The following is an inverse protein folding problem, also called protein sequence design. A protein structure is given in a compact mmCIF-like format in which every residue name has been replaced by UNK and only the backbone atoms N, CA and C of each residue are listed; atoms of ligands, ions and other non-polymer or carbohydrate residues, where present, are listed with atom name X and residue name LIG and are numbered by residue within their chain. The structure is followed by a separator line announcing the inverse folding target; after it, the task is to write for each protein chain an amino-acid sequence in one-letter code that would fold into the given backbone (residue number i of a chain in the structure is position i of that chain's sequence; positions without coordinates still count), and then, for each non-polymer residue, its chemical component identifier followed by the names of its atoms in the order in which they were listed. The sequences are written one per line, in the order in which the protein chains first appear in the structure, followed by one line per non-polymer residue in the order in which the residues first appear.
data_IF_281051178124
#
_entry.id   IF_281051178124
#
_cell.length_a   1.000
_cell.length_b   1.000
_cell.length_c   1.000
_cell.angle_alpha   90.00
_cell.angle_beta   90.00
_cell.angle_gamma   90.00
#
_symmetry.space_group_name_H-M   'P 1'
#
loop_
_entity.id
_entity.type
_entity.pdbx_description
1 polymer ?
#
# COMPACT_ATOMS: atom_id res chain seq x y z
N UNK A 1 39.76 9.51 55.00
CA UNK A 1 41.73 9.58 54.75
C UNK A 1 41.69 10.40 53.33
N UNK A 2 41.93 11.83 53.71
CA UNK A 2 42.46 12.61 53.01
C UNK A 2 42.19 12.97 51.47
N UNK A 3 41.43 14.56 51.40
CA UNK A 3 41.72 15.92 51.40
C UNK A 3 42.85 16.11 49.88
N UNK A 4 41.89 16.73 49.17
CA UNK A 4 42.19 18.36 48.62
C UNK A 4 43.43 18.33 47.46
N UNK A 5 43.23 19.25 46.55
CA UNK A 5 43.08 20.64 46.35
C UNK A 5 42.72 21.13 45.09
N UNK A 6 42.23 22.62 45.60
CA UNK A 6 41.75 23.58 44.63
C UNK A 6 43.36 24.28 44.22
N UNK A 7 42.72 24.40 43.16
CA UNK A 7 43.26 26.52 42.73
C UNK A 7 42.85 26.80 41.90
N UNK A 8 42.13 28.12 42.36
CA UNK A 8 41.77 28.89 41.85
C UNK A 8 42.81 30.10 40.80
N UNK A 9 42.54 31.06 39.61
CA UNK A 9 42.91 32.37 39.55
C UNK A 9 42.80 32.88 38.13
N UNK A 10 41.68 33.64 38.01
CA UNK A 10 41.80 34.81 38.04
C UNK A 10 41.75 35.90 37.13
N UNK A 11 41.53 36.90 36.42
CA UNK A 11 41.47 38.30 36.09
C UNK A 11 41.79 38.59 35.09
N UNK A 12 42.17 39.68 33.84
CA UNK A 12 41.17 40.53 33.30
C UNK A 12 41.15 41.44 31.96
N UNK A 13 40.42 41.91 31.85
CA UNK A 13 39.69 42.95 31.50
C UNK A 13 41.20 43.81 30.24
N UNK A 14 40.52 44.19 29.51
CA UNK A 14 40.47 46.32 28.91
C UNK A 14 39.63 45.97 27.82
N UNK A 15 38.73 46.63 27.12
CA UNK A 15 37.98 48.10 26.49
C UNK A 15 39.28 49.12 26.01
N UNK A 16 38.48 49.03 24.71
CA UNK A 16 38.63 50.68 23.92
C UNK A 16 38.31 50.75 22.62
N UNK A 17 37.32 50.87 21.62
CA UNK A 17 36.48 51.93 21.31
C UNK A 17 37.64 52.72 20.25
N UNK A 18 37.08 53.02 18.90
CA UNK A 18 36.64 53.94 18.53
C UNK A 18 36.49 53.69 16.88
N UNK A 19 35.48 54.75 16.82
CA UNK A 19 35.30 55.10 15.11
C UNK A 19 35.83 55.52 14.04
N UNK A 20 35.69 55.12 12.76
CA UNK A 20 35.32 56.11 12.10
C UNK A 20 35.25 55.75 10.69
N UNK A 21 34.21 56.31 9.71
CA UNK A 21 33.33 56.61 8.65
C UNK A 21 34.55 56.13 7.58
N UNK A 22 33.57 55.93 6.72
CA UNK A 22 33.32 56.44 4.73
C UNK A 22 33.97 56.45 3.61
N UNK A 23 33.31 56.09 2.22
CA UNK A 23 33.27 56.51 1.40
C UNK A 23 33.62 55.06 0.27
N UNK A 24 32.65 55.02 -0.30
CA UNK A 24 32.63 54.62 -1.64
C UNK A 24 33.37 54.26 -2.53
N UNK A 25 33.45 53.00 -3.45
CA UNK A 25 33.52 52.99 -5.01
C UNK A 25 33.10 51.85 -5.49
N UNK A 26 32.51 52.02 -6.69
CA UNK A 26 31.55 50.90 -7.45
C UNK A 26 33.29 50.61 -8.11
N UNK A 27 32.66 48.72 -8.43
CA UNK A 27 33.54 47.94 -9.43
C UNK A 27 32.65 47.13 -9.60
N UNK A 28 32.23 46.65 -10.83
CA UNK A 28 31.53 45.49 -11.39
C UNK A 28 32.84 44.13 -11.16
N UNK A 29 32.18 43.39 -10.52
CA UNK A 29 32.71 41.59 -10.95
C UNK A 29 31.44 40.65 -10.92
N UNK A 30 30.89 40.15 -11.54
CA UNK A 30 30.65 38.52 -11.06
C UNK A 30 29.72 38.19 -10.15
N UNK A 31 28.14 38.47 -10.31
CA UNK A 31 27.32 37.85 -9.82
C UNK A 31 27.02 36.16 -9.41
N UNK A 32 28.00 35.59 -9.30
CA UNK A 32 27.66 34.58 -8.72
C UNK A 32 25.94 34.00 -7.66
N UNK A 33 25.12 33.74 -8.39
CA UNK A 33 23.77 33.59 -7.66
C UNK A 33 23.86 32.16 -6.56
N UNK A 34 24.58 32.38 -5.50
CA UNK A 34 23.99 31.52 -4.69
C UNK A 34 22.71 31.15 -4.32
N UNK A 35 22.32 30.05 -5.35
CA UNK A 35 20.76 29.26 -5.31
C UNK A 35 20.54 29.30 -3.56
N UNK A 36 19.73 30.28 -2.77
CA UNK A 36 18.67 30.17 -2.16
C UNK A 36 18.02 29.23 -2.32
N UNK A 37 18.05 28.03 -2.07
CA UNK A 37 16.99 26.74 -2.13
C UNK A 37 15.73 27.44 -1.18
N UNK A 38 14.70 27.87 -1.55
CA UNK A 38 13.79 27.86 -0.96
C UNK A 38 12.91 26.77 -0.50
N UNK A 39 13.37 27.02 0.84
CA UNK A 39 12.09 25.32 1.64
C UNK A 39 11.21 25.86 1.30
N UNK A 40 10.31 25.40 -0.19
CA UNK A 40 8.67 25.92 -0.34
C UNK A 40 8.37 25.81 1.50
N UNK A 41 7.61 26.44 2.21
CA UNK A 41 7.06 26.77 3.24
C UNK A 41 5.43 25.29 2.90
N UNK A 42 5.59 24.49 3.59
CA UNK A 42 4.44 23.47 3.31
C UNK A 42 3.00 24.04 3.30
N UNK A 43 2.77 24.66 2.13
CA UNK A 43 1.70 25.24 2.35
C UNK A 43 0.48 24.39 3.23
N UNK A 44 -0.13 24.93 4.25
CA UNK A 44 -0.93 24.05 4.91
C UNK A 44 -2.02 23.32 4.20
N UNK A 45 -2.67 21.96 4.06
CA UNK A 45 -3.53 21.97 3.63
C UNK A 45 -4.75 21.63 4.37
N UNK A 46 -5.69 22.36 3.48
CA UNK A 46 -7.05 22.19 4.38
C UNK A 46 -7.74 21.65 4.24
N UNK A 47 -8.39 19.95 4.20
CA UNK A 47 -9.32 19.45 3.90
C UNK A 47 -10.54 19.60 4.43
N UNK A 48 -10.63 20.46 5.38
CA UNK A 48 -12.19 20.87 5.93
C UNK A 48 -12.75 21.83 4.76
N UNK A 49 -11.67 22.75 4.40
CA UNK A 49 -12.12 24.15 3.65
C UNK A 49 -12.44 23.24 1.87
N UNK A 50 -12.14 22.22 1.63
CA UNK A 50 -12.01 21.54 0.71
C UNK A 50 -13.52 20.37 0.56
N UNK A 51 -14.10 21.41 1.62
CA UNK A 51 -15.72 20.48 1.53
C UNK A 51 -15.15 18.69 1.85
N UNK A 52 -13.87 18.50 2.72
CA UNK A 52 -14.10 16.54 3.10
C UNK A 52 -14.90 16.58 4.32
N UNK A 53 -15.38 15.19 4.40
CA UNK A 53 -16.21 14.89 5.79
C UNK A 53 -15.33 15.37 6.69
N UNK A 54 -15.98 15.26 7.82
CA UNK A 54 -15.33 15.88 8.77
C UNK A 54 -14.71 14.67 9.31
N UNK A 55 -14.98 13.65 9.07
CA UNK A 55 -14.06 12.41 9.03
C UNK A 55 -13.96 11.50 8.01
N UNK A 56 -12.99 11.31 7.44
CA UNK A 56 -12.96 10.64 6.35
C UNK A 56 -12.53 9.33 7.12
N UNK A 57 -13.55 8.08 6.82
CA UNK A 57 -13.84 6.68 7.08
C UNK A 57 -12.90 6.02 5.57
N UNK A 58 -12.06 5.21 6.42
CA UNK A 58 -10.86 4.64 5.13
C UNK A 58 -11.33 2.74 5.17
N UNK A 59 -11.73 2.10 4.28
CA UNK A 59 -12.10 0.78 4.30
C UNK A 59 -10.72 -0.01 3.66
N UNK A 60 -9.99 -0.43 4.50
CA UNK A 60 -8.72 -1.57 4.05
C UNK A 60 -9.33 -3.10 3.71
N UNK A 61 -8.58 -3.37 2.71
CA UNK A 61 -8.81 -4.93 1.92
C UNK A 61 -8.44 -6.07 3.25
N UNK A 62 -7.57 -5.64 3.70
CA UNK A 62 -6.81 -6.60 5.33
C UNK A 62 -6.58 -5.92 6.18
N UNK A 63 -5.66 -6.35 7.02
CA UNK A 63 -4.99 -6.60 8.41
C UNK A 63 -3.81 -5.46 8.14
N UNK A 64 -4.19 -4.64 9.28
CA UNK A 64 -2.90 -3.49 9.31
C UNK A 64 -1.72 -4.21 8.96
N UNK A 65 -0.63 -4.03 7.89
CA UNK A 65 0.35 -3.79 7.23
C UNK A 65 0.81 -3.02 6.28
N UNK A 66 2.40 -3.02 5.95
CA UNK A 66 2.80 -1.81 5.13
C UNK A 66 2.42 -1.54 3.84
N UNK A 67 1.52 -1.96 3.37
CA UNK A 67 1.37 -2.05 2.16
C UNK A 67 0.04 -0.79 2.32
N UNK A 68 -0.41 -0.49 3.64
CA UNK A 68 -1.10 0.54 4.18
C UNK A 68 -0.78 1.43 4.78
N UNK A 69 0.74 1.31 5.01
CA UNK A 69 2.18 1.91 5.83
C UNK A 69 1.32 3.68 5.85
N UNK A 70 0.96 4.36 4.29
CA UNK A 70 0.59 5.46 4.23
C UNK A 70 -0.34 6.14 5.01
N UNK A 71 -1.37 5.21 5.40
CA UNK A 71 -2.47 5.68 6.17
C UNK A 71 -2.26 5.93 7.35
N UNK A 72 -1.58 4.82 8.10
CA UNK A 72 -1.27 4.92 9.27
C UNK A 72 -0.25 5.83 9.68
N UNK A 73 1.11 7.12 8.52
CA UNK A 73 1.57 7.89 8.58
C UNK A 73 1.22 9.04 9.10
N UNK A 74 -0.04 9.03 8.18
CA UNK A 74 -0.88 10.25 8.12
C UNK A 74 -1.96 11.02 9.69
N UNK A 75 -1.56 9.60 10.43
CA UNK A 75 -2.09 9.49 11.92
C UNK A 75 -1.90 10.14 12.56
N UNK A 76 -2.25 11.58 13.36
CA UNK A 76 -1.74 12.56 14.30
C UNK A 76 -1.55 11.80 15.78
N UNK A 77 -0.70 12.21 16.66
CA UNK A 77 -0.30 11.24 18.10
C UNK A 77 -1.95 11.26 18.94
N UNK A 78 -3.00 11.77 18.60
CA UNK A 78 -4.32 11.55 19.11
C UNK A 78 -5.03 10.22 18.82
N UNK A 79 -3.96 9.68 18.32
CA UNK A 79 -4.43 8.51 17.65
C UNK A 79 -5.51 7.29 18.26
N UNK A 80 -6.68 6.84 18.94
CA UNK A 80 -7.53 6.02 19.53
C UNK A 80 -7.78 4.48 18.31
N UNK A 81 -7.51 3.48 18.91
CA UNK A 81 -7.58 2.55 18.94
C UNK A 81 -9.39 1.69 19.78
N UNK A 82 -9.84 0.86 18.35
CA UNK A 82 -11.34 0.83 18.58
C UNK A 82 -11.02 -0.77 18.42
N UNK A 83 -10.65 -1.81 19.39
CA UNK A 83 -10.57 -3.07 19.05
C UNK A 83 -11.79 -3.65 18.94
N UNK A 84 -12.56 -3.34 19.01
CA UNK A 84 -13.80 -4.08 18.84
C UNK A 84 -14.15 -3.90 17.45
N UNK A 85 -14.46 -2.44 16.86
CA UNK A 85 -14.90 -2.16 15.59
C UNK A 85 -13.24 -2.79 14.22
N UNK A 86 -12.08 -3.02 15.22
CA UNK A 86 -10.88 -2.97 14.04
C UNK A 86 -10.65 -2.06 13.65
N UNK A 87 -10.52 -0.70 14.02
CA UNK A 87 -10.36 0.67 13.72
C UNK A 87 -9.51 1.28 14.26
N UNK A 88 -8.79 2.02 13.39
CA UNK A 88 -7.93 3.46 14.34
C UNK A 88 -8.23 4.98 14.04
N UNK A 89 -8.75 5.94 14.97
CA UNK A 89 -9.36 7.05 14.29
C UNK A 89 -8.28 8.40 15.06
N UNK A 90 -7.73 9.17 14.23
CA UNK A 90 -7.43 10.59 14.46
C UNK A 90 -7.26 11.60 14.04
N UNK A 91 -6.67 12.64 14.44
CA UNK A 91 -6.19 13.81 13.34
C UNK A 91 -5.71 13.58 12.17
N UNK A 92 -6.04 13.84 11.00
CA UNK A 92 -5.22 13.81 9.65
C UNK A 92 -4.32 14.78 10.02
N UNK A 93 -3.47 13.82 9.63
CA UNK A 93 -2.14 15.30 9.69
C UNK A 93 -1.19 15.21 8.10
N UNK A 94 -0.62 15.99 7.76
CA UNK A 94 0.45 16.72 6.84
C UNK A 94 1.91 17.45 7.30
N UNK A 95 2.87 16.27 6.98
CA UNK A 95 4.10 16.86 8.06
C UNK A 95 3.66 17.33 9.91
N UNK A 96 2.89 16.40 10.52
CA UNK A 96 3.26 16.82 11.42
C UNK A 96 1.81 18.07 11.82
N UNK A 97 0.91 18.44 10.87
CA UNK A 97 0.16 19.72 11.28
C UNK A 97 -0.90 19.28 10.49
N UNK A 98 -2.34 19.42 11.29
CA UNK A 98 -4.21 19.12 11.21
C UNK A 98 -4.01 19.79 9.72
N UNK A 99 -4.93 18.80 9.06
CA UNK A 99 -5.84 19.39 7.78
C UNK A 99 -6.85 19.79 7.80
N UNK A 100 -7.41 19.95 9.00
CA UNK A 100 -8.51 19.99 9.99
C UNK A 100 -9.78 18.83 9.82
N UNK A 101 -9.95 17.92 9.55
CA UNK A 101 -10.27 16.60 9.30
C UNK A 101 -10.15 15.34 10.49
N UNK A 102 -10.30 14.65 10.95
CA UNK A 102 -10.02 13.02 11.45
C UNK A 102 -10.00 12.06 10.00
N UNK A 103 -9.09 11.44 10.52
CA UNK A 103 -9.07 10.32 9.39
C UNK A 103 -10.05 8.74 10.44
N UNK A 104 -10.70 7.92 9.76
CA UNK A 104 -10.95 6.76 10.64
C UNK A 104 -10.44 5.73 9.66
N UNK A 105 -9.06 4.44 9.89
CA UNK A 105 -8.72 3.88 9.50
C UNK A 105 -9.41 2.24 9.88
N UNK A 106 -10.43 1.60 9.02
CA UNK A 106 -11.22 -0.04 9.39
C UNK A 106 -10.20 -1.00 9.16
N UNK A 107 -9.85 -2.19 9.88
CA UNK A 107 -9.09 -3.06 9.18
C UNK A 107 -10.30 -3.92 8.06
N UNK A 108 -9.49 -4.35 6.98
CA UNK A 108 -10.30 -5.71 5.84
C UNK A 108 -10.03 -7.00 6.52
N UNK A 109 -9.79 -7.61 5.45
CA UNK A 109 -10.12 -9.35 5.61
C UNK A 109 -10.74 -10.12 6.33
N UNK A 110 -10.42 -10.75 7.87
CA UNK A 110 -11.02 -11.51 8.54
C UNK A 110 -12.16 -10.07 9.51
N UNK A 111 -11.80 -8.95 9.47
CA UNK A 111 -12.38 -7.94 10.44
C UNK A 111 -14.34 -7.78 9.52
N UNK A 112 -13.68 -7.85 8.08
CA UNK A 112 -14.83 -8.04 7.40
C UNK A 112 -15.72 -9.26 6.74
N UNK A 113 -15.10 -10.28 8.05
CA UNK A 113 -15.85 -11.58 7.07
C UNK A 113 -15.12 -11.90 5.42
N UNK A 114 -14.07 -11.78 5.41
CA UNK A 114 -13.64 -11.85 3.60
C UNK A 114 -14.37 -11.18 2.78
N UNK A 115 -15.54 -10.33 3.33
CA UNK A 115 -16.44 -9.09 2.13
C UNK A 115 -15.71 -8.75 1.20
N UNK A 116 -15.85 -8.20 0.14
CA UNK A 116 -14.98 -7.64 -0.76
C UNK A 116 -15.39 -6.32 -0.41
N UNK A 117 -14.37 -4.98 0.01
CA UNK A 117 -14.49 -3.41 0.20
C UNK A 117 -15.56 -2.57 -0.53
N UNK A 118 -15.92 -3.08 -1.57
CA UNK A 118 -16.62 -2.63 -2.57
C UNK A 118 -18.48 -2.81 -2.37
N UNK A 119 -18.38 -3.87 -1.96
CA UNK A 119 -19.84 -4.43 -0.96
C UNK A 119 -20.00 -3.79 0.47
N UNK A 120 -18.95 -3.52 1.22
CA UNK A 120 -18.89 -2.90 2.50
C UNK A 120 -19.26 -1.46 2.60
N UNK A 121 -18.74 -0.69 1.58
CA UNK A 121 -18.86 0.77 1.03
C UNK A 121 -20.58 0.72 0.78
N UNK A 122 -20.98 -0.15 -0.16
CA UNK A 122 -21.98 0.27 -0.39
C UNK A 122 -23.32 -0.19 0.66
N UNK A 123 -22.78 -1.19 1.74
CA UNK A 123 -23.84 -1.77 2.58
C UNK A 123 -23.70 -0.77 4.32
N UNK A 124 -22.66 -0.11 4.50
CA UNK A 124 -22.36 0.99 5.11
C UNK A 124 -21.81 2.56 4.48
N UNK A 125 -22.86 3.19 4.18
CA UNK A 125 -22.86 4.27 3.58
C UNK A 125 -21.99 5.64 4.12
N UNK A 126 -21.31 5.33 5.80
CA UNK A 126 -20.40 5.98 6.68
C UNK A 126 -19.01 5.90 5.87
N UNK A 127 -18.53 4.71 5.34
CA UNK A 127 -17.13 4.26 4.89
C UNK A 127 -16.94 5.00 3.25
N UNK A 128 -15.86 6.37 3.54
CA UNK A 128 -15.86 7.37 2.79
C UNK A 128 -15.46 6.53 1.27
N UNK A 129 -14.38 5.92 1.44
CA UNK A 129 -13.55 5.45 0.43
C UNK A 129 -12.99 3.93 0.86
N UNK A 130 -12.12 3.26 0.23
CA UNK A 130 -11.83 2.19 0.68
C UNK A 130 -10.73 1.49 -0.70
N UNK A 131 -10.08 0.80 -0.48
CA UNK A 131 -9.05 0.04 -0.90
C UNK A 131 -9.62 -1.06 -2.14
N UNK A 132 -9.96 -0.91 -3.43
CA UNK A 132 -10.38 -2.08 -4.20
C UNK A 132 -9.64 -2.33 -5.01
N UNK A 133 -9.17 -3.31 -5.88
CA UNK A 133 -8.21 -3.83 -6.57
C UNK A 133 -9.42 -3.53 -7.92
N UNK A 134 -8.25 -3.49 -9.42
CA UNK A 134 -9.09 -3.10 -10.61
C UNK A 134 -9.63 -4.34 -11.19
N UNK A 135 -9.50 -5.14 -10.90
CA UNK A 135 -10.56 -6.65 -11.24
C UNK A 135 -12.26 -6.58 -10.31
N UNK A 136 -12.07 -6.35 -9.23
CA UNK A 136 -13.06 -6.24 -8.32
C UNK A 136 -14.37 -5.05 -8.99
N UNK A 137 -13.69 -3.90 -9.35
CA UNK A 137 -14.19 -3.15 -9.93
C UNK A 137 -14.48 -3.25 -10.85
N UNK A 138 -14.35 -4.14 -11.62
CA UNK A 138 -14.62 -4.75 -13.25
C UNK A 138 -15.78 -5.83 -12.48
N UNK A 139 -15.50 -7.16 -11.74
CA UNK A 139 -16.90 -7.85 -11.74
C UNK A 139 -17.67 -7.42 -10.95
N UNK A 140 -17.77 -6.12 -10.59
CA UNK A 140 -18.77 -5.63 -9.91
C UNK A 140 -19.63 -4.18 -10.30
N UNK A 141 -18.97 -3.97 -11.22
CA UNK A 141 -19.59 -2.85 -11.95
C UNK A 141 -20.74 -2.23 -12.21
N UNK A 142 -21.71 -3.62 -11.89
CA UNK A 142 -23.17 -3.40 -12.21
C UNK A 142 -23.43 -3.47 -10.97
N UNK A 143 -23.14 -4.08 -9.55
CA UNK A 143 -23.86 -4.05 -8.66
C UNK A 143 -23.16 -2.67 -6.98
N UNK A 144 -22.28 -2.69 -7.57
CA UNK A 144 -21.42 -1.75 -6.62
C UNK A 144 -20.21 -1.04 -7.23
N UNK A 145 -20.76 -0.33 -8.20
CA UNK A 145 -19.62 1.13 -8.43
C UNK A 145 -19.04 1.61 -8.30
N UNK A 146 -17.83 1.56 -8.23
CA UNK A 146 -16.49 2.72 -7.49
C UNK A 146 -15.93 2.88 -8.77
N UNK A 147 -14.74 4.12 -8.58
CA UNK A 147 -13.89 4.94 -9.08
C UNK A 147 -12.39 4.82 -8.23
N UNK A 148 -11.96 4.52 -8.45
CA UNK A 148 -9.99 4.67 -8.43
C UNK A 148 -9.98 6.20 -8.58
N UNK A 149 -8.85 6.39 -7.45
CA UNK A 149 -7.99 7.71 -7.66
C UNK A 149 -6.43 8.34 -7.14
N UNK A 150 -6.38 6.90 -6.64
CA UNK A 150 -4.81 6.80 -6.21
C UNK A 150 -4.20 5.28 -6.68
N UNK A 151 -3.01 4.96 -6.68
CA UNK A 151 -2.80 3.79 -6.66
C UNK A 151 -1.25 3.13 -5.68
N UNK A 152 -1.57 3.32 -4.39
CA UNK A 152 -0.40 2.80 -3.32
C UNK A 152 0.70 1.93 -4.30
N UNK A 153 -0.14 0.81 -4.82
CA UNK A 153 0.92 -0.18 -5.19
C UNK A 153 0.87 -0.07 -7.29
N UNK A 154 2.45 -0.24 -7.22
CA UNK A 154 2.16 -0.20 -9.15
C UNK A 154 2.25 -1.24 -9.82
N UNK A 155 2.85 -2.42 -9.16
CA UNK A 155 2.83 -3.69 -9.09
C UNK A 155 1.84 -4.46 -8.00
N UNK A 156 1.31 -5.23 -8.79
CA UNK A 156 0.47 -6.65 -7.15
C UNK A 156 1.52 -7.51 -7.05
N UNK A 157 1.33 -7.41 -5.49
CA UNK A 157 2.19 -8.52 -4.67
C UNK A 157 1.62 -9.59 -4.28
N UNK A 158 0.58 -10.01 -5.29
CA UNK A 158 0.05 -11.38 -5.40
C UNK A 158 0.73 -12.24 -6.46
N UNK A 159 1.11 -13.17 -5.45
CA UNK A 159 2.43 -14.08 -5.70
C UNK A 159 1.60 -15.49 -5.80
N UNK A 160 2.66 -16.76 -6.33
CA UNK A 160 2.16 -18.03 -5.58
C UNK A 160 3.66 -18.45 -5.04
N UNK A 161 3.53 -18.95 -4.10
CA UNK A 161 4.95 -19.71 -3.40
C UNK A 161 4.98 -21.04 -3.56
N UNK A 162 6.17 -21.94 -3.53
CA UNK A 162 6.60 -23.26 -2.91
C UNK A 162 7.78 -23.60 -2.21
N UNK A 163 7.59 -24.96 -2.09
CA UNK A 163 8.94 -25.34 -1.36
C UNK A 163 9.80 -25.49 -2.91
N UNK A 164 11.55 -24.64 -2.56
CA UNK A 164 12.11 -25.17 -3.72
C UNK A 164 12.45 -26.54 -3.41
N UNK A 165 12.87 -27.08 -2.15
CA UNK A 165 12.95 -28.53 -2.30
C UNK A 165 12.38 -29.53 -2.85
N UNK A 166 10.79 -29.33 -2.87
CA UNK A 166 10.34 -29.82 -3.61
C UNK A 166 10.31 -29.21 -5.20
N UNK A 167 10.47 -28.11 -5.58
CA UNK A 167 10.25 -27.85 -7.16
C UNK A 167 12.15 -26.76 -7.02
N UNK A 168 13.00 -27.53 -7.35
CA UNK A 168 14.20 -27.05 -7.17
C UNK A 168 14.25 -26.47 -8.88
N UNK A 169 14.12 -26.69 -9.93
CA UNK A 169 14.03 -25.98 -11.07
C UNK A 169 13.08 -24.60 -11.55
N UNK A 170 11.98 -24.89 -10.58
CA UNK A 170 10.57 -23.75 -10.97
C UNK A 170 11.40 -22.10 -10.95
N UNK A 171 11.04 -21.81 -11.54
CA UNK A 171 11.66 -19.80 -11.93
C UNK A 171 10.31 -19.11 -12.46
N UNK A 172 9.24 -19.89 -12.87
CA UNK A 172 8.04 -19.35 -13.36
C UNK A 172 7.11 -19.97 -13.01
N UNK A 173 5.96 -19.06 -13.10
CA UNK A 173 4.55 -19.77 -12.83
C UNK A 173 4.10 -20.85 -14.21
N UNK A 174 4.57 -20.68 -15.05
CA UNK A 174 4.54 -21.73 -16.47
C UNK A 174 5.51 -23.05 -16.33
N UNK A 175 6.59 -22.78 -15.25
CA UNK A 175 7.43 -23.84 -15.00
C UNK A 175 6.63 -24.90 -13.78
N UNK A 176 6.04 -23.82 -12.83
CA UNK A 176 5.32 -24.59 -11.85
C UNK A 176 4.31 -25.28 -12.12
N UNK A 177 3.72 -24.64 -13.33
CA UNK A 177 2.39 -25.75 -13.19
C UNK A 177 2.58 -26.96 -14.27
N UNK A 178 3.55 -26.93 -14.84
CA UNK A 178 4.01 -28.49 -15.50
C UNK A 178 4.58 -29.32 -14.21
N UNK A 179 5.15 -28.67 -13.31
CA UNK A 179 6.09 -29.16 -11.80
C UNK A 179 4.82 -29.91 -11.49
N UNK A 180 3.56 -28.80 -10.95
CA UNK A 180 2.72 -29.03 -10.12
C UNK A 180 1.60 -30.63 -10.63
N UNK A 181 1.35 -30.41 -11.78
CA UNK A 181 0.78 -32.06 -12.51
C UNK A 181 1.62 -32.81 -12.37
N UNK A 182 3.12 -33.05 -12.32
CA UNK A 182 3.95 -34.30 -11.75
C UNK A 182 3.78 -34.72 -10.69
N UNK A 183 3.44 -33.69 -9.35
CA UNK A 183 3.92 -34.00 -8.22
C UNK A 183 2.50 -34.49 -7.94
N UNK A 184 1.50 -34.19 -8.51
CA UNK A 184 -0.13 -34.01 -8.12
C UNK A 184 -0.23 -33.14 -6.55
N UNK A 185 0.08 -32.19 -6.60
CA UNK A 185 0.15 -31.15 -5.85
C UNK A 185 -1.25 -30.54 -6.16
N UNK A 186 -1.51 -29.36 -5.46
CA UNK A 186 -2.67 -28.37 -5.81
C UNK A 186 -2.41 -26.83 -5.64
N UNK A 187 -2.85 -25.69 -6.32
CA UNK A 187 -2.72 -24.51 -5.88
C UNK A 187 -3.77 -24.21 -5.30
N UNK A 188 -3.00 -23.96 -3.83
CA UNK A 188 -4.24 -22.87 -2.90
C UNK A 188 -4.42 -21.63 -3.18
N UNK A 189 -5.88 -21.22 -2.97
CA UNK A 189 -5.79 -19.82 -3.30
C UNK A 189 -7.50 -19.11 -2.50
N UNK A 190 -7.42 -17.97 -2.71
CA UNK A 190 -8.68 -17.78 -1.82
C UNK A 190 -9.84 -17.49 -2.81
N UNK A 191 -11.03 -18.30 -2.67
CA UNK A 191 -12.04 -18.22 -3.52
C UNK A 191 -12.41 -17.26 -4.26
N UNK A 192 -12.90 -17.19 -5.12
CA UNK A 192 -13.35 -16.22 -5.99
C UNK A 192 -12.39 -15.37 -7.03
N UNK A 193 -11.10 -15.55 -6.36
CA UNK A 193 -9.89 -15.29 -7.22
C UNK A 193 -9.50 -15.47 -8.69
N UNK A 194 -10.48 -14.55 -9.45
CA UNK A 194 -10.41 -14.40 -11.09
C UNK A 194 -8.92 -14.80 -11.79
N UNK A 195 -7.89 -14.42 -11.04
CA UNK A 195 -6.74 -14.65 -12.10
C UNK A 195 -6.27 -16.26 -12.02
N UNK A 196 -7.28 -17.11 -10.96
CA UNK A 196 -6.77 -18.94 -11.42
C UNK A 196 -7.87 -19.06 -12.61
N UNK A 197 -8.78 -18.63 -12.99
CA UNK A 197 -9.42 -18.30 -14.51
C UNK A 197 -8.55 -17.90 -15.77
N UNK A 198 -8.36 -17.11 -15.32
CA UNK A 198 -7.10 -16.25 -16.45
C UNK A 198 -6.05 -17.67 -16.33
N UNK A 199 -5.20 -18.02 -15.44
CA UNK A 199 -4.31 -19.52 -15.82
C UNK A 199 -4.16 -20.39 -16.24
N UNK A 200 -5.99 -20.58 -15.77
CA UNK A 200 -6.32 -21.96 -16.54
C UNK A 200 -6.63 -21.61 -17.90
N UNK A 201 -7.29 -20.29 -18.16
CA UNK A 201 -7.85 -20.49 -19.86
C UNK A 201 -6.51 -20.26 -20.65
N UNK A 202 -5.39 -19.53 -20.05
CA UNK A 202 -4.24 -19.38 -20.25
C UNK A 202 -3.15 -20.67 -20.50
N UNK A 203 -3.79 -21.47 -19.97
CA UNK A 203 -2.95 -23.19 -19.88
C UNK A 203 -1.68 -22.90 -19.33
N UNK A 204 -1.56 -22.39 -18.12
CA UNK A 204 -1.01 -22.09 -16.89
C UNK A 204 -0.74 -23.40 -15.57
N UNK A 205 -2.42 -24.00 -15.62
CA UNK A 205 -2.66 -24.85 -14.66
C UNK A 205 -4.22 -25.53 -15.10
N UNK A 206 -4.47 -26.49 -15.06
CA UNK A 206 -5.53 -27.32 -14.80
C UNK A 206 -6.22 -27.28 -13.68
N UNK A 207 -7.88 -27.70 -13.94
CA UNK A 207 -9.10 -26.96 -13.04
C UNK A 207 -8.41 -28.35 -11.99
N UNK A 208 -8.24 -29.34 -12.42
CA UNK A 208 -7.53 -31.08 -11.16
C UNK A 208 -6.88 -29.97 -10.20
N UNK A 209 -5.73 -28.82 -10.29
CA UNK A 209 -4.64 -28.32 -9.96
C UNK A 209 -5.15 -27.40 -8.65
N UNK A 210 -6.66 -27.35 -9.01
CA UNK A 210 -7.03 -26.09 -7.97
C UNK A 210 -8.21 -26.20 -6.37
N UNK A 211 -7.33 -25.53 -5.79
CA UNK A 211 -8.03 -25.53 -4.41
C UNK A 211 -8.03 -24.59 -3.53
N UNK A 212 -9.77 -23.84 -3.60
CA UNK A 212 -9.81 -22.83 -3.11
C UNK A 212 -9.84 -22.50 -1.41
N UNK A 213 -9.23 -23.54 -0.89
CA UNK A 213 -9.48 -23.48 0.37
C UNK A 213 -8.70 -22.56 1.35
N UNK A 214 -7.87 -21.46 0.87
CA UNK A 214 -7.14 -20.81 1.26
C UNK A 214 -7.66 -19.50 2.46
N UNK A 215 -7.47 -19.72 3.50
CA UNK A 215 -7.92 -18.65 4.43
C UNK A 215 -6.96 -17.71 4.77
N UNK A 216 -5.89 -17.89 4.65
CA UNK A 216 -4.81 -16.77 4.75
C UNK A 216 -3.99 -17.17 5.93
N UNK A 217 -4.16 -18.38 6.10
CA UNK A 217 -3.32 -19.48 7.11
C UNK A 217 -2.38 -20.00 6.47
N UNK A 218 -1.10 -20.63 7.50
CA UNK A 218 -0.57 -21.71 6.97
C UNK A 218 -0.58 -23.39 7.15
N UNK A 219 -1.69 -23.39 7.74
CA UNK A 219 -1.69 -24.74 8.07
C UNK A 219 -2.07 -25.94 6.86
N UNK A 220 -2.53 -25.23 5.56
CA UNK A 220 -2.49 -26.43 4.74
C UNK A 220 -1.37 -26.36 4.25
N UNK A 221 -0.67 -25.27 3.68
CA UNK A 221 0.46 -25.82 3.27
C UNK A 221 1.63 -26.33 3.99
N UNK A 222 1.89 -26.38 5.16
CA UNK A 222 2.51 -26.82 6.38
C UNK A 222 2.40 -28.32 6.09
N UNK A 223 1.13 -28.60 5.84
CA UNK A 223 0.42 -30.16 6.03
C UNK A 223 0.87 -31.14 4.74
N UNK A 224 0.88 -30.19 3.60
CA UNK A 224 1.20 -30.64 2.28
C UNK A 224 2.98 -30.73 2.42
N UNK A 225 3.65 -30.54 3.30
CA UNK A 225 5.47 -30.64 3.23
C UNK A 225 5.52 -30.49 2.18
N UNK A 226 5.10 -29.30 1.33
CA UNK A 226 5.59 -28.37 0.50
C UNK A 226 5.53 -29.18 -1.25
N UNK A 227 4.62 -29.96 -1.11
CA UNK A 227 3.54 -30.95 -2.43
C UNK A 227 2.34 -29.91 -2.73
N UNK A 228 2.33 -28.91 -2.21
CA UNK A 228 1.40 -27.97 -2.90
C UNK A 228 1.91 -26.61 -2.72
N UNK A 229 1.39 -25.68 -3.47
CA UNK A 229 1.81 -24.16 -3.83
C UNK A 229 0.81 -23.41 -3.48
N UNK A 230 0.97 -22.13 -2.79
CA UNK A 230 -0.06 -21.57 -2.16
C UNK A 230 -0.11 -19.90 -2.65
N UNK A 231 -1.12 -19.56 -3.00
CA UNK A 231 -1.22 -17.83 -2.84
C UNK A 231 -0.85 -17.03 -1.93
N UNK A 232 -0.15 -15.93 -1.50
CA UNK A 232 0.37 -14.96 -0.78
C UNK A 232 0.54 -13.66 -1.65
N UNK A 233 1.22 -13.10 -0.14
CA UNK A 233 1.61 -11.50 -0.80
C UNK A 233 3.26 -11.84 -0.69
N UNK A 234 3.76 -11.48 -1.99
CA UNK A 234 5.53 -11.32 -1.93
C UNK A 234 5.79 -10.34 -0.83
N UNK A 235 5.31 -9.33 -0.25
CA UNK A 235 5.88 -8.43 0.30
C UNK A 235 5.80 -9.08 2.11
N UNK A 236 4.80 -10.22 2.51
CA UNK A 236 4.84 -10.82 3.70
C UNK A 236 5.13 -12.52 3.93
N UNK A 237 4.30 -13.33 3.23
CA UNK A 237 4.73 -14.24 3.21
C UNK A 237 6.18 -15.25 2.62
N UNK A 238 6.78 -14.84 2.48
CA UNK A 238 8.29 -15.27 2.08
C UNK A 238 8.94 -15.24 3.45
N UNK A 239 8.89 -14.08 4.16
CA UNK A 239 9.66 -14.17 5.76
C UNK A 239 8.84 -14.26 6.35
N UNK A 240 7.74 -14.64 6.95
CA UNK A 240 6.45 -15.31 7.61
C UNK A 240 6.63 -16.59 8.05
N UNK A 241 6.82 -17.27 6.88
CA UNK A 241 6.85 -19.06 6.21
C UNK A 241 8.70 -19.34 6.71
N UNK A 242 9.49 -18.84 6.06
CA UNK A 242 10.82 -18.75 7.06
C UNK A 242 11.07 -18.79 8.22
N UNK A 243 10.49 -17.38 8.66
CA UNK A 243 10.91 -17.40 10.17
C UNK A 243 10.02 -17.03 11.29
N UNK A 244 8.36 -17.25 11.00
CA UNK A 244 7.52 -17.04 12.24
C UNK A 244 6.51 -17.88 11.88
N UNK A 245 6.87 -19.36 11.28
CA UNK A 245 5.80 -20.63 11.14
C UNK A 245 6.74 -21.64 11.69
N UNK A 246 6.82 -22.04 12.95
CA UNK A 246 7.76 -22.85 13.24
C UNK A 246 7.55 -24.14 12.67
N UNK A 247 6.33 -24.99 12.25
CA UNK A 247 6.21 -26.36 11.48
C UNK A 247 6.30 -25.98 10.11
N UNK A 248 7.11 -24.46 9.95
CA UNK A 248 7.85 -24.69 8.28
C UNK A 248 8.99 -24.19 8.36
N UNK A 249 9.25 -23.35 8.94
CA UNK A 249 10.89 -22.56 9.36
C UNK A 249 12.21 -22.67 8.02
N UNK A 250 11.84 -22.43 7.12
CA UNK A 250 12.23 -22.53 5.92
C UNK A 250 12.02 -21.87 4.23
N UNK A 251 12.68 -21.28 3.95
CA UNK A 251 12.57 -20.69 2.65
C UNK A 251 11.46 -21.17 2.02
N UNK A 252 10.78 -20.44 1.26
CA UNK A 252 10.14 -20.58 0.00
C UNK A 252 10.31 -19.55 -1.01
N UNK A 253 10.28 -19.87 -2.40
CA UNK A 253 10.45 -19.58 -3.60
C UNK A 253 9.27 -18.87 -4.32
N UNK A 254 8.88 -18.05 -4.93
CA UNK A 254 7.83 -17.38 -5.19
C UNK A 254 8.00 -16.84 -6.93
N UNK A 255 6.43 -16.51 -7.16
CA UNK A 255 6.68 -15.56 -8.57
C UNK A 255 5.36 -15.05 -8.42
N UNK A 256 5.55 -13.65 -9.20
CA UNK A 256 4.36 -12.89 -8.93
C UNK A 256 2.84 -13.58 -10.34
N UNK A 257 2.07 -12.94 -10.22
CA UNK A 257 0.75 -13.59 -11.04
C UNK A 257 0.76 -12.67 -12.08
N UNK A 258 1.20 -11.63 -11.49
CA UNK A 258 1.18 -10.10 -12.93
C UNK A 258 2.21 -10.42 -13.86
N UNK A 259 2.99 -11.52 -13.62
CA UNK A 259 4.13 -11.54 -14.68
C UNK A 259 3.91 -12.65 -15.74
N UNK A 260 2.55 -13.30 -15.52
CA UNK A 260 1.93 -14.26 -16.51
C UNK A 260 1.11 -13.14 -17.52
N UNK A 261 0.61 -12.15 -17.29
CA UNK A 261 -0.20 -11.14 -17.62
C UNK A 261 -1.44 -10.46 -16.60
N UNK A 262 -1.72 -11.29 -15.58
CA UNK A 262 -3.35 -10.52 -15.50
C UNK A 262 -2.39 -9.57 -14.18
N UNK A 263 -2.77 -8.50 -14.47
CA UNK A 263 -1.42 -7.31 -13.48
C UNK A 263 -2.65 -5.96 -13.22
N UNK A 264 -3.77 -6.52 -12.45
CA UNK A 264 -4.31 -5.59 -11.80
C UNK A 264 -3.29 -4.36 -11.22
N UNK A 265 -3.96 -2.92 -10.84
CA UNK A 265 -3.74 -2.47 -9.70
C UNK A 265 -4.37 -3.22 -8.23
N UNK A 266 -3.67 -3.29 -7.23
CA UNK A 266 -3.92 -3.81 -6.24
C UNK A 266 -4.40 -2.58 -5.33
N UNK A 267 -5.15 -3.15 -4.27
CA UNK A 267 -5.31 -2.35 -3.15
C UNK A 267 -5.78 -0.67 -3.91
N UNK A 268 -6.58 -0.11 -4.45
CA UNK A 268 -6.53 1.33 -5.94
C UNK A 268 -7.59 2.28 -4.42
N UNK A 269 -7.32 3.21 -3.97
CA UNK A 269 -8.26 3.80 -2.99
C UNK A 269 -9.20 4.40 -4.47
N UNK A 270 -10.43 3.99 -3.96
CA UNK A 270 -11.57 4.22 -4.66
C UNK A 270 -12.56 4.81 -3.50
N UNK A 271 -13.53 5.76 -4.40
CA UNK A 271 -15.17 5.83 -3.78
C UNK A 271 -16.38 5.37 -4.82
N UNK A 272 -17.15 5.23 -4.58
CA UNK A 272 -18.31 5.38 -4.90
C UNK A 272 -18.82 6.35 -5.96
N UNK A 273 -19.38 5.44 -7.54
CA UNK A 273 -19.11 6.27 -8.89
C UNK A 273 -20.05 7.45 -8.12
N UNK A 274 -21.18 7.18 -7.65
CA UNK A 274 -22.20 7.91 -7.11
C UNK A 274 -21.69 9.24 -6.39
N UNK A 275 -20.61 9.00 -5.32
CA UNK A 275 -20.66 10.05 -4.77
C UNK A 275 -19.10 10.95 -5.51
N UNK A 276 -18.79 10.41 -6.22
CA UNK A 276 -17.30 10.57 -6.60
C UNK A 276 -17.84 12.12 -7.28
N UNK A 277 -18.98 12.97 -8.01
CA UNK A 277 -18.62 14.07 -8.16
C UNK A 277 -18.96 15.02 -6.88
N UNK A 278 -19.40 14.49 -5.77
CA UNK A 278 -19.95 15.36 -4.42
C UNK A 278 -18.57 15.36 -3.84
N UNK A 279 -17.57 14.15 -3.78
CA UNK A 279 -16.21 14.06 -3.26
C UNK A 279 -15.13 14.73 -4.36
N UNK A 280 -15.41 15.24 -5.25
CA UNK A 280 -14.35 15.87 -5.80
C UNK A 280 -13.53 16.99 -5.68
N UNK A 281 -14.07 18.06 -4.89
CA UNK A 281 -13.26 19.12 -4.10
C UNK A 281 -12.11 18.45 -3.00
N UNK A 282 -13.05 17.47 -2.23
CA UNK A 282 -12.00 16.66 -1.30
C UNK A 282 -10.85 15.72 -1.74
N UNK A 283 -11.10 15.25 -2.81
CA UNK A 283 -10.33 14.23 -3.59
C UNK A 283 -9.22 14.71 -3.90
N UNK A 284 -9.45 15.99 -4.90
CA UNK A 284 -8.35 16.97 -5.34
C UNK A 284 -7.78 17.97 -4.10
N UNK A 285 -7.67 17.61 -2.91
CA UNK A 285 -7.01 18.09 -2.00
C UNK A 285 -6.40 16.86 -1.05
N UNK A 286 -7.02 15.94 -0.96
CA UNK A 286 -6.54 14.50 -0.32
C UNK A 286 -5.61 13.53 -0.91
N UNK A 287 -5.32 13.59 -2.33
CA UNK A 287 -5.06 12.91 -3.07
C UNK A 287 -3.15 13.12 -3.08
N UNK A 288 -2.80 14.76 -3.34
CA UNK A 288 -1.37 14.79 -2.84
C UNK A 288 -0.63 14.79 -1.43
N UNK A 289 -2.04 14.54 -1.02
CA UNK A 289 -1.99 13.78 0.88
C UNK A 289 -1.66 12.63 1.17
N UNK A 290 -1.94 11.63 0.03
CA UNK A 290 -1.90 10.43 0.12
C UNK A 290 -0.30 10.54 -0.60
N UNK A 291 -0.41 10.64 -1.58
CA UNK A 291 1.25 10.49 -2.31
C UNK A 291 1.97 10.77 -1.51
N UNK A 292 2.38 12.12 -0.52
CA UNK A 292 2.82 12.74 0.13
C UNK A 292 3.04 11.49 1.30
N UNK A 293 2.17 11.47 1.82
CA UNK A 293 2.48 10.02 2.72
C UNK A 293 2.87 9.33 3.07
N UNK A 294 2.60 8.79 1.33
CA UNK A 294 3.30 7.40 0.95
C UNK A 294 5.19 7.39 0.71
N UNK A 295 5.34 8.41 0.61
CA UNK A 295 6.95 8.88 0.09
C UNK A 295 7.59 8.96 1.70
N UNK A 296 6.90 9.49 2.58
CA UNK A 296 7.38 9.97 3.61
C UNK A 296 6.94 8.52 4.60
N UNK A 297 6.34 7.56 4.32
CA UNK A 297 6.39 6.13 5.23
C UNK A 297 7.78 5.25 4.76
N UNK A 298 7.80 5.20 3.55
CA UNK A 298 9.08 5.06 2.76
C UNK A 298 10.63 5.56 3.23
N UNK A 299 10.52 7.11 3.29
CA UNK A 299 11.34 7.33 4.17
C UNK A 299 12.02 7.61 5.37
N UNK A 300 10.59 7.38 6.68
CA UNK A 300 10.70 7.04 7.74
C UNK A 300 9.56 6.06 8.12
N UNK A 301 9.75 4.72 8.27
CA UNK A 301 8.05 4.48 8.72
C UNK A 301 8.05 4.01 9.69
N UNK A 302 9.03 4.51 10.98
CA UNK A 302 9.33 3.87 12.63
C UNK A 302 7.98 4.62 13.13
N UNK A 303 7.37 5.02 12.89
CA UNK A 303 5.68 5.58 13.75
C UNK A 303 4.63 5.06 13.06
N UNK A 304 4.51 4.53 12.26
CA UNK A 304 3.66 4.54 10.99
C UNK A 304 3.87 2.53 11.45
N UNK A 305 4.91 2.04 11.29
CA UNK A 305 5.08 0.44 11.65
C UNK A 305 4.98 -0.04 13.29
N UNK A 306 5.38 1.00 14.40
CA UNK A 306 4.81 0.87 15.30
C UNK A 306 3.55 0.85 15.98
N UNK A 307 2.71 1.67 15.32
CA UNK A 307 1.34 1.99 15.01
C UNK A 307 0.69 0.20 14.23
N UNK A 308 1.13 -0.09 13.68
CA UNK A 308 0.63 -1.29 12.34
C UNK A 308 0.54 -2.35 13.77
N UNK A 309 2.00 -2.62 14.62
CA UNK A 309 2.31 -3.42 15.52
C UNK A 309 1.74 -3.69 16.42
N UNK A 310 1.08 -1.96 17.25
CA UNK A 310 -0.04 -2.27 18.17
C UNK A 310 -1.15 -2.51 17.36
N UNK A 311 -1.88 -2.19 16.79
CA UNK A 311 -3.01 -2.43 15.55
C UNK A 311 -3.25 -3.78 15.85
N UNK A 312 -2.40 -4.62 14.76
CA UNK A 312 -2.82 -6.03 14.86
C UNK A 312 -3.03 -6.58 16.37
N UNK A 313 -1.73 -6.53 17.23
CA UNK A 313 -2.36 -6.88 18.29
C UNK A 313 -3.15 -6.48 19.09
N UNK A 314 -3.47 -5.48 18.82
CA UNK A 314 -5.20 -4.97 19.70
C UNK A 314 -6.61 -5.62 18.79
N UNK A 315 -5.87 -5.48 17.96
CA UNK A 315 -7.19 -6.33 16.91
C UNK A 315 -7.42 -8.19 16.82
N UNK A 316 -6.14 -8.51 17.44
CA UNK A 316 -6.05 -10.05 17.62
C UNK A 316 -7.05 -11.04 16.22
N UNK A 317 -6.72 -10.71 15.53
CA UNK A 317 -7.70 -11.19 13.97
C UNK A 317 -6.44 -13.10 13.78
N UNK A 318 -5.50 -13.02 14.70
CA UNK A 318 -4.83 -14.59 14.08
C UNK A 318 -3.79 -14.00 12.53
N UNK A 319 -3.74 -12.17 12.26
CA UNK A 319 -2.73 -12.36 11.59
C UNK A 319 -1.49 -11.98 12.28
N UNK A 320 -0.42 -12.74 11.45
CA UNK A 320 1.07 -12.34 12.22
C UNK A 320 1.76 -11.02 11.64
N UNK A 321 2.31 -9.77 12.48
CA UNK A 321 3.05 -8.71 11.69
C UNK A 321 3.94 -8.44 12.94
N UNK A 322 5.38 -8.88 12.70
CA UNK A 322 6.23 -8.54 13.59
C UNK A 322 7.22 -7.37 12.81
N UNK A 323 8.42 -6.93 13.56
CA UNK A 323 9.31 -5.95 12.79
C UNK A 323 9.68 -6.29 12.29
N UNK A 324 10.21 -7.77 11.86
CA UNK A 324 10.78 -8.58 11.15
C UNK A 324 10.32 -8.80 9.86
N UNK A 325 8.81 -8.58 9.73
CA UNK A 325 7.77 -8.81 8.45
C UNK A 325 8.34 -7.29 8.05
N UNK A 326 7.34 -6.08 8.70
CA UNK A 326 7.80 -4.99 8.86
C UNK A 326 8.99 -4.65 7.71
N UNK A 327 10.03 -4.92 8.18
CA UNK A 327 11.29 -4.61 7.38
C UNK A 327 11.57 -5.05 6.31
N UNK A 328 11.17 -6.76 6.35
CA UNK A 328 11.22 -7.41 5.09
C UNK A 328 9.78 -7.13 3.80
N UNK A 329 9.20 -6.53 4.61
CA UNK A 329 7.76 -6.28 3.72
C UNK A 329 7.41 -4.73 2.80
N UNK A 330 8.38 -4.02 3.16
CA UNK A 330 9.14 -2.51 2.60
C UNK A 330 10.07 -2.88 2.03
N UNK A 331 11.32 -3.68 2.48
CA UNK A 331 12.31 -3.73 1.56
C UNK A 331 12.01 -4.12 0.40
N UNK A 332 11.01 -5.29 0.13
CA UNK A 332 10.22 -6.11 -0.93
C UNK A 332 9.60 -4.92 -1.62
N UNK A 333 8.83 -4.43 -1.47
CA UNK A 333 7.93 -3.32 -2.07
C UNK A 333 8.87 -2.40 -2.97
N UNK A 334 9.91 -2.26 -2.48
CA UNK A 334 10.46 -1.47 -3.24
C UNK A 334 12.02 -2.10 -3.73
N UNK A 335 12.46 -3.25 -3.75
CA UNK A 335 13.44 -4.14 -4.73
C UNK A 335 12.38 -4.61 -5.80
N UNK A 336 11.16 -5.42 -5.37
CA UNK A 336 9.88 -5.76 -6.58
C UNK A 336 9.32 -4.83 -7.22
N UNK A 337 9.90 -3.80 -6.84
CA UNK A 337 8.82 -2.97 -7.48
C UNK A 337 7.30 -2.56 -7.10
N UNK A 338 7.05 -3.19 -6.30
CA UNK A 338 5.50 -3.60 -5.43
C UNK A 338 4.72 -1.63 -5.67
N UNK A 339 5.69 -0.93 -5.25
CA UNK A 339 5.45 0.18 -5.12
C UNK A 339 6.82 1.05 -5.90
N UNK A 340 6.66 1.54 -6.87
CA UNK A 340 7.18 2.49 -7.55
C UNK A 340 6.79 3.64 -8.33
N UNK A 341 7.46 4.98 -8.69
CA UNK A 341 6.79 5.71 -9.74
C UNK A 341 6.71 5.10 -11.27
N UNK A 342 6.10 4.15 -11.09
CA UNK A 342 5.89 3.10 -12.72
C UNK A 342 6.87 3.62 -13.96
N UNK A 343 5.78 4.13 -14.91
CA UNK A 343 6.92 4.82 -16.42
C UNK A 343 7.05 6.34 -16.30
N UNK A 344 7.09 6.55 -15.36
CA UNK A 344 7.11 7.68 -14.53
C UNK A 344 8.13 8.75 -13.47
N UNK A 345 7.65 9.86 -13.27
CA UNK A 345 8.41 10.45 -11.84
C UNK A 345 7.18 10.26 -10.71
N UNK A 346 6.06 9.81 -10.95
CA UNK A 346 4.87 9.97 -10.41
C UNK A 346 4.68 9.01 -9.08
N UNK A 347 4.02 8.92 -8.55
CA UNK A 347 3.80 7.82 -7.37
C UNK A 347 2.32 7.70 -7.48
N UNK A 348 1.37 6.93 -7.23
CA UNK A 348 0.39 6.79 -7.29
C UNK A 348 -0.76 6.80 -8.46
N UNK A 349 -0.35 6.95 -9.77
CA UNK A 349 -0.62 7.17 -10.75
C UNK A 349 -1.13 6.11 -11.43
N UNK A 350 -2.55 5.74 -12.18
CA UNK A 350 -2.38 5.05 -13.11
C UNK A 350 -2.16 4.74 -14.73
N UNK A 351 -1.19 3.83 -14.78
CA UNK A 351 -0.75 4.09 -16.40
C UNK A 351 -1.94 3.61 -17.30
N UNK A 352 -2.59 4.19 -18.13
CA UNK A 352 -3.39 3.86 -18.87
C UNK A 352 -3.50 3.14 -20.28
N UNK A 353 -2.28 2.70 -20.68
CA UNK A 353 -2.04 1.37 -21.63
C UNK A 353 -2.38 0.19 -20.45
N UNK A 354 -1.58 -0.41 -19.59
CA UNK A 354 -1.78 -1.26 -19.00
C UNK A 354 -3.12 -1.28 -18.03
N UNK A 355 -3.84 -0.46 -17.74
CA UNK A 355 -5.43 -0.14 -17.72
C UNK A 355 -6.50 -0.84 -18.74
N UNK A 356 -6.01 -0.24 -19.93
CA UNK A 356 -6.64 -0.71 -20.91
C UNK A 356 -6.53 -2.07 -21.60
N UNK A 357 -5.75 -2.68 -21.48
CA UNK A 357 -4.98 -4.04 -21.59
C UNK A 357 -5.57 -4.70 -20.65
N UNK A 358 -5.40 -4.77 -18.80
CA UNK A 358 -6.42 -4.99 -18.40
C UNK A 358 -7.52 -5.34 -17.72
N UNK A 359 -8.02 -4.33 -18.55
CA UNK A 359 -10.09 -4.44 -19.04
C UNK A 359 -9.99 -5.45 -19.65
N UNK A 360 -9.43 -5.15 -20.88
CA UNK A 360 -9.91 -6.03 -22.02
C UNK A 360 -9.56 -7.77 -21.28
N UNK A 361 -8.46 -7.92 -21.10
CA UNK A 361 -7.96 -9.64 -19.94
C UNK A 361 -9.07 -10.29 -19.30
N UNK A 362 -9.59 -9.03 -18.21
CA UNK A 362 -10.00 -9.28 -17.15
C UNK A 362 -12.02 -9.47 -17.75
N UNK A 363 -11.87 -8.55 -18.51
CA UNK A 363 -13.69 -8.29 -18.61
C UNK A 363 -13.59 -9.83 -19.83
N UNK A 364 -12.41 -10.29 -20.52
CA UNK A 364 -12.89 -11.51 -21.45
C UNK A 364 -13.37 -13.00 -20.26
N UNK A 365 -12.13 -12.61 -19.19
CA UNK A 365 -12.49 -13.91 -18.32
C UNK A 365 -13.92 -13.40 -17.57
N UNK A 366 -14.56 -12.81 -16.95
CA UNK A 366 -15.76 -12.37 -16.76
C UNK A 366 -16.72 -12.75 -17.39
N UNK A 367 -16.59 -12.04 -18.47
CA UNK A 367 -17.77 -12.84 -19.44
C UNK A 367 -17.77 -14.15 -20.01
N UNK A 368 -16.48 -14.87 -20.11
CA UNK A 368 -16.81 -16.69 -19.93
C UNK A 368 -17.14 -17.02 -18.45
N UNK A 369 -17.04 -16.64 -17.48
CA UNK A 369 -17.61 -16.74 -16.35
C UNK A 369 -19.21 -16.81 -15.93
N UNK A 370 -19.88 -15.85 -16.44
CA UNK A 370 -20.92 -15.27 -16.62
C UNK A 370 -21.27 -14.22 -15.64
N UNK A 371 -19.88 -13.62 -15.62
CA UNK A 371 -19.96 -12.66 -14.32
C UNK A 371 -21.02 -11.19 -15.24
N UNK A 372 -21.92 -10.98 -14.39
CA UNK A 372 -22.39 -9.96 -14.91
C UNK A 372 -21.93 -8.24 -14.33
N UNK A 373 -21.28 -8.38 -15.62
CA UNK A 373 -20.60 -6.65 -15.54
C UNK A 373 -21.17 -5.57 -16.59
N UNK A 374 -21.18 -4.34 -16.24
CA UNK A 374 -22.01 -3.21 -17.30
C UNK A 374 -21.70 -3.51 -18.11
N UNK A 375 -22.25 -3.61 -18.88
CA UNK A 375 -22.28 -3.52 -20.70
C UNK A 375 -21.40 -2.50 -21.46
N UNK A 376 -21.61 -0.96 -20.59
CA UNK A 376 -21.25 -0.17 -21.37
C UNK A 376 -19.69 0.45 -20.24
N UNK A 377 -19.50 -0.11 -19.56
CA UNK A 377 -17.84 -0.26 -19.15
C UNK A 377 -17.03 -0.27 -19.97
N UNK A 378 -15.86 1.19 -19.12
CA UNK A 378 -14.97 1.27 -19.93
C UNK A 378 -13.65 1.38 -19.40
N UNK A 379 -12.35 1.59 -19.42
CA UNK A 379 -11.08 1.56 -18.54
C UNK A 379 -11.36 2.63 -18.35
N UNK A 380 -11.98 3.60 -18.51
CA UNK A 380 -11.61 5.50 -18.10
C UNK A 380 -12.98 5.63 -16.95
N UNK A 381 -13.81 4.56 -17.07
CA UNK A 381 -14.72 4.72 -16.03
C UNK A 381 -14.39 4.13 -14.48
N UNK A 382 -13.47 2.88 -14.41
CA UNK A 382 -12.64 2.69 -13.37
C UNK A 382 -11.46 3.52 -12.38
N UNK A 383 -10.89 4.53 -13.13
CA UNK A 383 -9.80 5.49 -12.47
C UNK A 383 -10.22 6.76 -13.00
N UNK A 384 -9.17 7.38 -12.31
CA UNK A 384 -8.53 8.22 -13.14
C UNK A 384 -7.48 9.22 -12.30
N UNK A 385 -6.47 9.87 -12.90
CA UNK A 385 -6.03 10.75 -12.49
C UNK A 385 -5.98 12.27 -12.57
N UNK A 386 -7.68 12.96 -12.06
CA UNK A 386 -7.63 14.23 -12.80
C UNK A 386 -6.55 14.81 -11.51
N UNK A 387 -6.44 14.22 -10.04
CA UNK A 387 -5.84 14.43 -8.57
C UNK A 387 -4.28 14.20 -8.36
N UNK A 388 -3.72 13.51 -9.15
CA UNK A 388 -2.21 13.71 -9.04
C UNK A 388 -1.53 14.26 -9.12
N UNK A 389 -0.50 14.58 -8.30
CA UNK A 389 0.36 16.05 -7.95
C UNK A 389 1.60 14.95 -8.99
N UNK A 390 1.48 15.87 -10.14
CA UNK A 390 3.05 14.76 -10.77
C UNK A 390 4.23 15.38 -10.55
N UNK A 391 4.47 15.99 -9.72
CA UNK A 391 5.59 16.53 -8.99
C UNK A 391 5.84 15.60 -7.63
N UNK A 392 5.11 14.55 -6.99
CA UNK A 392 5.45 13.79 -5.85
C UNK A 392 5.49 12.62 -6.31
N UNK A 393 6.83 11.88 -5.76
CA UNK A 393 7.08 10.60 -6.05
C UNK A 393 8.46 10.02 -5.24
N UNK A 394 8.69 9.23 -5.19
CA UNK A 394 9.76 8.03 -4.74
C UNK A 394 11.17 8.83 -5.33
N UNK A 395 12.12 8.37 -4.67
CA UNK A 395 13.30 9.73 -5.20
C UNK A 395 14.50 8.50 -4.99
#
# INVERSE_FOLDING_TARGET
MKERHMHKIQRAVAVASALALAASLAACAGTTTAGTSASAASATVDLAAAGCPATIVIQTDWNPESEHGHLYEMLGKDAVIDSDKKSVSGTLELAGKSTGVKVEIRAGGPAIGFNGVGAQMYTDTSITMGYITTDDQIANSKKTPTKAFFAPLDESPIMVMWDPKTYPDVKTIKQLGVALGKTGGVWRFFAGSAYIDYLTDAGYMTKAEQDSSYDGTPANFVAAGGKDVQQGFASAEPYIYENEVPAWNKKVDYALVSSTGWDPYQSSMAVRTADFKKLTPCLKALTPVLQQEEVDYFADPTAADALIQKLVTAYNTGWVYSPGVADYSRKTMIDDKLVSNGTNSTIGDFDKARMDKFFTTASGIYTKLGTAIDSKLTADDLYTNEFIDTSIGLK
#
